data_IF_695994846248
#
_entry.id   IF_695994846248
#
_cell.length_a   1.000
_cell.length_b   1.000
_cell.length_c   1.000
_cell.angle_alpha   90.00
_cell.angle_beta   90.00
_cell.angle_gamma   90.00
#
_symmetry.space_group_name_H-M   'P 1'
#
loop_
_entity.id
_entity.type
_entity.pdbx_description
1 polymer ?
#
# COMPACT_ATOMS: atom_id res chain seq x y z
N UNK A 1 -10.53 -3.72 0.70
CA UNK A 1 -10.47 -4.07 2.60
C UNK A 1 -9.77 -4.78 2.56
N UNK A 2 -8.32 -5.06 3.74
CA UNK A 2 -7.66 -6.02 4.36
C UNK A 2 -8.02 -7.14 4.73
N UNK A 3 -7.38 -8.06 4.28
CA UNK A 3 -7.40 -9.61 4.49
C UNK A 3 -6.60 -10.31 5.61
N UNK A 4 -5.43 -9.61 6.25
CA UNK A 4 -4.45 -10.07 6.97
C UNK A 4 -3.37 -11.21 6.15
N UNK A 5 -3.64 -11.14 5.04
CA UNK A 5 -2.66 -12.39 4.34
C UNK A 5 -1.27 -12.45 4.22
N UNK A 6 -0.65 -11.11 5.35
CA UNK A 6 0.70 -10.84 4.84
C UNK A 6 1.44 -10.50 3.91
N UNK A 7 1.34 -10.99 2.62
CA UNK A 7 1.99 -10.58 1.77
C UNK A 7 2.84 -9.08 1.95
N UNK A 8 1.87 -8.01 2.40
CA UNK A 8 2.42 -6.79 2.15
C UNK A 8 3.79 -6.90 3.11
N UNK A 9 3.52 -7.25 4.57
CA UNK A 9 4.42 -7.47 5.17
C UNK A 9 6.27 -8.17 5.00
N UNK A 10 5.43 -9.22 4.17
CA UNK A 10 6.88 -9.80 3.34
C UNK A 10 7.81 -9.39 2.16
N UNK A 11 6.85 -8.56 1.99
CA UNK A 11 7.33 -7.95 1.08
C UNK A 11 8.50 -6.30 0.93
N UNK A 12 8.09 -5.87 2.49
CA UNK A 12 8.62 -4.76 2.65
C UNK A 12 9.92 -4.88 3.58
N UNK A 13 11.00 -4.09 2.86
CA UNK A 13 12.64 -4.30 3.21
C UNK A 13 12.75 -3.25 4.10
N UNK A 14 11.90 -2.47 4.73
CA UNK A 14 11.87 -1.49 5.58
C UNK A 14 11.54 -2.47 6.95
N UNK A 15 10.62 -3.21 6.89
CA UNK A 15 10.00 -4.01 7.66
C UNK A 15 8.58 -2.80 8.79
N UNK A 16 8.59 -1.86 8.09
CA UNK A 16 7.25 -1.47 8.39
C UNK A 16 5.54 -1.40 8.53
N UNK A 17 5.61 -2.72 8.05
CA UNK A 17 4.40 -3.36 8.30
C UNK A 17 4.45 -4.19 8.85
N UNK A 18 3.27 -4.68 9.47
CA UNK A 18 2.89 -5.89 10.84
C UNK A 18 1.60 -6.27 10.36
N UNK A 19 1.25 -7.51 10.66
CA UNK A 19 0.20 -8.19 10.35
C UNK A 19 -0.45 -8.22 11.75
N UNK A 20 -1.98 -7.68 12.00
CA UNK A 20 -2.87 -7.89 13.18
C UNK A 20 -3.59 -9.32 13.10
N UNK A 21 -3.22 -10.19 13.73
CA UNK A 21 -4.33 -11.19 13.28
C UNK A 21 -5.55 -11.08 14.48
N UNK A 22 -5.21 -10.33 15.33
CA UNK A 22 -6.45 -10.23 16.15
C UNK A 22 -7.59 -9.28 15.17
N UNK A 23 -7.37 -8.11 15.22
CA UNK A 23 -7.74 -7.05 14.17
C UNK A 23 -8.06 -7.47 12.68
N UNK A 24 -7.32 -8.51 12.35
CA UNK A 24 -7.62 -8.56 11.09
C UNK A 24 -7.27 -7.90 9.96
N UNK A 25 -5.77 -7.21 10.07
CA UNK A 25 -5.69 -6.00 9.29
C UNK A 25 -4.04 -5.87 9.22
N UNK A 26 -3.53 -5.44 8.32
CA UNK A 26 -2.16 -4.80 8.18
C UNK A 26 -1.98 -3.21 8.82
N UNK A 27 -1.19 -3.25 10.06
CA UNK A 27 -0.61 -2.00 10.08
C UNK A 27 0.50 -1.35 9.77
N UNK A 28 0.72 -0.41 9.49
CA UNK A 28 1.71 0.12 9.01
C UNK A 28 2.08 1.16 9.76
N UNK A 29 3.98 1.52 10.29
CA UNK A 29 4.73 2.11 10.47
C UNK A 29 4.86 3.25 10.11
N UNK A 30 4.26 4.40 10.05
CA UNK A 30 4.41 5.34 9.35
C UNK A 30 6.27 6.01 9.53
N UNK A 31 6.82 6.33 10.75
CA UNK A 31 8.25 6.47 10.88
C UNK A 31 8.99 5.77 10.08
N UNK A 32 8.89 4.39 10.06
CA UNK A 32 10.13 3.30 9.16
C UNK A 32 8.76 3.05 7.50
N UNK A 33 8.06 3.90 7.21
CA UNK A 33 7.30 3.49 5.74
C UNK A 33 8.44 4.43 4.93
N UNK A 34 9.22 4.14 3.85
CA UNK A 34 9.89 5.09 2.90
C UNK A 34 9.03 5.31 1.86
N UNK A 35 7.90 4.79 1.32
CA UNK A 35 6.50 5.52 0.59
C UNK A 35 6.76 4.50 -0.60
N UNK A 36 8.03 3.32 -0.72
CA UNK A 36 7.96 3.01 -2.40
C UNK A 36 7.02 2.51 -3.03
N UNK A 37 6.06 2.51 -2.27
CA UNK A 37 4.88 1.22 -2.97
C UNK A 37 4.48 -0.24 -3.22
N UNK A 38 6.11 -1.13 -3.30
CA UNK A 38 5.78 -2.29 -3.37
C UNK A 38 4.41 -3.11 -2.65
N UNK A 39 3.90 -2.57 -1.57
CA UNK A 39 3.16 -3.22 -0.69
C UNK A 39 1.50 -2.56 -1.62
N UNK A 40 1.41 -1.90 -1.85
CA UNK A 40 0.59 -1.00 -2.61
C UNK A 40 0.16 -2.06 -4.36
N UNK A 41 1.29 -2.57 -4.68
CA UNK A 41 1.72 -2.92 -5.86
C UNK A 41 1.17 -4.66 -5.60
N UNK A 42 1.48 -4.85 -4.24
CA UNK A 42 1.17 -6.72 -4.01
C UNK A 42 -0.04 -6.62 -3.56
N UNK A 43 -0.96 -6.03 -3.05
CA UNK A 43 -1.72 -6.10 -2.18
C UNK A 43 -3.16 -6.20 -3.23
N UNK A 44 -3.58 -7.96 -3.62
CA UNK A 44 -4.90 -7.89 -4.11
C UNK A 44 -5.80 -7.38 -4.06
N UNK A 45 -5.84 -7.46 -2.74
CA UNK A 45 -7.79 -6.66 -1.83
C UNK A 45 -7.65 -5.25 -2.17
N UNK A 46 -6.30 -4.65 -2.54
CA UNK A 46 -6.10 -3.08 -2.44
C UNK A 46 -6.42 -2.62 -1.65
N UNK A 47 -6.14 -2.80 -0.39
CA UNK A 47 -6.71 -2.58 0.92
C UNK A 47 -5.57 -0.97 1.20
N UNK A 48 -4.30 -1.48 0.97
CA UNK A 48 -2.75 -0.47 1.22
C UNK A 48 -3.02 0.81 -0.02
N UNK A 49 -3.05 1.31 0.36
CA UNK A 49 -2.64 2.49 -0.64
C UNK A 49 -1.17 3.42 -0.13
N UNK A 50 -0.42 3.71 -0.95
CA UNK A 50 0.75 4.81 -1.13
C UNK A 50 -0.12 6.35 -0.59
N UNK A 51 0.43 7.21 -0.03
CA UNK A 51 0.02 8.82 0.25
C UNK A 51 0.27 9.61 -1.20
N UNK A 52 -0.35 10.39 -1.67
CA UNK A 52 0.38 10.96 -3.09
C UNK A 52 0.19 10.20 -4.48
N UNK A 53 -0.28 8.97 -4.12
CA UNK A 53 -0.10 8.15 -5.31
C UNK A 53 -1.59 7.85 -5.73
N UNK A 54 -2.62 7.71 -5.04
CA UNK A 54 -4.28 7.20 -4.90
C UNK A 54 -4.30 7.15 -6.39
N UNK A 55 -5.23 6.16 -7.16
CA UNK A 55 -5.42 5.69 -8.44
C UNK A 55 -6.27 6.58 -9.27
N UNK A 56 -6.67 7.49 -8.36
CA UNK A 56 -7.79 8.66 -8.84
C UNK A 56 -6.82 9.76 -9.58
N UNK A 57 -5.92 10.26 -8.48
CA UNK A 57 -4.66 11.28 -9.05
C UNK A 57 -4.12 10.75 -9.95
N UNK A 58 -3.64 9.14 -9.98
CA UNK A 58 -2.61 9.35 -11.42
C UNK A 58 -3.47 9.03 -12.55
N UNK A 59 -4.58 8.74 -12.38
CA UNK A 59 -5.55 8.60 -13.63
C UNK A 59 -5.89 10.12 -14.28
N UNK A 60 -5.72 11.52 -13.42
CA UNK A 60 -5.97 12.58 -13.61
C UNK A 60 -4.61 13.24 -14.35
N UNK A 61 -3.60 12.37 -13.89
CA UNK A 61 -2.45 13.10 -14.55
C UNK A 61 -2.50 12.51 -15.92
N UNK A 62 -2.64 11.14 -15.95
CA UNK A 62 -2.64 10.61 -17.51
C UNK A 62 -3.65 11.30 -18.10
N UNK A 63 -5.16 11.63 -18.26
CA UNK A 63 -5.74 12.61 -18.63
C UNK A 63 -5.49 13.71 -19.13
N UNK A 64 -4.68 14.63 -18.22
CA UNK A 64 -4.24 15.75 -18.58
C UNK A 64 -3.09 15.71 -20.05
N UNK A 65 -2.67 14.86 -19.74
CA UNK A 65 -1.80 14.72 -20.93
C UNK A 65 -2.31 14.90 -22.42
N UNK A 66 -1.52 15.65 -23.29
CA UNK A 66 -2.71 15.96 -24.33
C UNK A 66 -1.61 14.82 -25.33
N UNK A 67 -2.21 13.81 -25.72
CA UNK A 67 -1.57 12.64 -26.54
C UNK A 67 -2.05 13.03 -28.08
#
# INVERSE_FOLDING_TARGET
RCTACGDCERVCQYRAIRVNSERNVAEVNPALCKGCGLCSATCKSGAIRVQGFAPEQIISEVEYLPW
#
